data_IF_906915042116
#
_entry.id   IF_906915042116
#
_cell.length_a   1.000
_cell.length_b   1.000
_cell.length_c   1.000
_cell.angle_alpha   90.00
_cell.angle_beta   90.00
_cell.angle_gamma   90.00
#
_symmetry.space_group_name_H-M   'P 1'
#
loop_
_entity.id
_entity.type
_entity.pdbx_description
1 polymer ?
#
# COMPACT_ATOMS: atom_id res chain seq x y z
N UNK A 1 -1.37 1.13 5.90
CA UNK A 1 -0.86 1.62 5.08
C UNK A 1 0.25 2.52 5.30
N UNK A 2 1.78 2.02 5.63
CA UNK A 2 3.12 2.76 5.82
C UNK A 2 3.39 2.88 4.40
N UNK A 3 3.02 3.96 3.95
CA UNK A 3 3.25 4.94 2.82
C UNK A 3 4.88 5.09 3.24
N UNK A 4 5.56 4.96 2.82
CA UNK A 4 7.23 5.17 2.81
C UNK A 4 7.55 6.95 2.46
N UNK A 5 6.70 7.69 1.75
CA UNK A 5 6.43 9.04 1.01
C UNK A 5 5.21 9.48 1.37
N UNK A 6 4.68 9.87 2.79
CA UNK A 6 3.40 10.37 2.36
C UNK A 6 3.35 11.84 1.79
N UNK A 7 4.95 12.46 1.69
CA UNK A 7 4.70 13.61 1.12
C UNK A 7 4.66 13.62 -0.57
N UNK A 8 4.64 11.88 -1.11
CA UNK A 8 4.85 12.07 -2.60
C UNK A 8 3.28 11.44 -2.68
N UNK A 9 1.86 11.55 -2.37
CA UNK A 9 0.86 11.99 -2.15
C UNK A 9 0.60 13.32 -2.60
N UNK A 10 1.14 14.00 -2.82
CA UNK A 10 1.56 15.43 -3.79
C UNK A 10 1.23 15.32 -4.67
N UNK A 11 2.07 14.36 -5.32
CA UNK A 11 2.02 14.33 -6.80
C UNK A 11 0.41 13.66 -7.55
N UNK A 12 -0.31 13.33 -6.80
CA UNK A 12 -1.80 13.62 -7.05
C UNK A 12 -2.39 14.84 -7.57
N UNK A 13 -1.50 16.12 -6.56
CA UNK A 13 -1.97 17.84 -7.20
C UNK A 13 -1.12 17.39 -8.97
N UNK A 14 -0.72 16.78 -9.26
CA UNK A 14 -0.20 17.36 -10.74
C UNK A 14 -1.43 16.70 -11.44
N UNK A 15 -2.27 15.76 -11.33
CA UNK A 15 -3.66 15.70 -12.22
C UNK A 15 -4.26 16.92 -12.24
N UNK A 16 -4.17 17.75 -11.26
CA UNK A 16 -4.86 18.76 -11.55
C UNK A 16 -4.85 20.09 -12.48
N UNK A 17 -3.34 19.70 -12.90
CA UNK A 17 -2.66 20.54 -14.05
C UNK A 17 -3.06 20.41 -15.26
N UNK A 18 -3.38 19.49 -16.04
CA UNK A 18 -3.96 19.48 -17.44
C UNK A 18 -6.11 19.72 -17.16
N UNK A 19 -6.08 19.89 -15.67
CA UNK A 19 -7.58 19.82 -16.16
C UNK A 19 -7.83 21.70 -15.99
N UNK A 20 -6.81 21.91 -15.05
CA UNK A 20 -6.58 23.65 -15.21
C UNK A 20 -6.07 24.73 -16.38
N UNK A 21 -5.23 23.74 -16.97
CA UNK A 21 -4.65 24.29 -18.64
C UNK A 21 -6.19 24.05 -19.52
N UNK A 22 -6.81 22.91 -19.23
CA UNK A 22 -8.06 22.70 -20.32
C UNK A 22 -9.47 24.14 -20.02
N UNK A 23 -9.25 24.71 -18.78
CA UNK A 23 -10.21 25.65 -18.49
C UNK A 23 -9.85 26.63 -19.00
N UNK A 24 -8.19 26.95 -18.67
CA UNK A 24 -7.23 28.33 -19.12
C UNK A 24 -7.95 28.52 -21.03
N UNK A 25 -8.21 27.34 -21.66
CA UNK A 25 -7.63 27.46 -23.02
C UNK A 25 -8.87 27.37 -23.29
N UNK A 26 -10.06 27.53 -22.58
CA UNK A 26 -11.09 27.87 -22.94
C UNK A 26 -10.59 29.95 -24.04
N UNK A 27 -10.33 29.42 -25.31
CA UNK A 27 -10.09 30.74 -26.40
C UNK A 27 -11.59 30.95 -26.27
N UNK A 28 -12.07 32.52 -26.43
CA UNK A 28 -13.15 32.77 -27.33
C UNK A 28 -13.01 33.04 -28.25
N UNK A 29 -13.25 32.19 -29.40
CA UNK A 29 -13.35 31.92 -30.64
C UNK A 29 -13.60 33.90 -31.56
N UNK A 30 -12.52 34.03 -31.84
CA UNK A 30 -12.26 35.49 -32.82
C UNK A 30 -13.34 35.30 -33.97
N UNK A 31 -14.37 36.07 -33.42
CA UNK A 31 -15.31 35.99 -35.37
C UNK A 31 -14.96 37.08 -36.16
N UNK A 32 -14.68 36.07 -36.89
CA UNK A 32 -14.23 36.90 -38.44
C UNK A 32 -15.24 37.04 -39.38
N UNK A 33 -15.96 37.73 -39.68
CA UNK A 33 -16.97 38.12 -40.31
C UNK A 33 -16.54 37.80 -42.08
N UNK A 34 -17.12 36.63 -42.59
CA UNK A 34 -16.87 35.93 -43.81
C UNK A 34 -17.77 35.24 -44.75
N UNK A 35 -18.17 35.76 -45.82
CA UNK A 35 -19.47 35.57 -46.71
C UNK A 35 -20.01 33.56 -46.66
N UNK A 36 -18.73 33.09 -46.31
CA UNK A 36 -18.17 31.58 -46.87
C UNK A 36 -19.06 31.07 -45.54
N UNK A 37 -19.20 31.48 -44.24
CA UNK A 37 -19.63 30.86 -43.02
C UNK A 37 -20.97 30.07 -42.82
N UNK A 38 -21.90 30.76 -43.62
CA UNK A 38 -23.17 29.54 -43.76
C UNK A 38 -22.79 28.01 -43.78
N UNK A 39 -22.10 27.83 -45.05
CA UNK A 39 -21.68 26.25 -45.31
C UNK A 39 -21.17 25.71 -44.07
N UNK A 40 -19.88 26.35 -44.03
CA UNK A 40 -19.35 25.81 -42.25
C UNK A 40 -20.15 25.89 -40.92
N UNK A 41 -21.10 26.71 -40.87
CA UNK A 41 -21.83 26.59 -39.54
C UNK A 41 -22.99 25.38 -39.48
N UNK A 42 -23.04 24.69 -40.86
CA UNK A 42 -23.69 23.77 -40.91
C UNK A 42 -23.29 22.34 -40.43
N UNK A 43 -22.19 22.61 -41.15
CA UNK A 43 -21.24 20.98 -41.00
C UNK A 43 -20.38 21.29 -39.14
N UNK A 44 -20.62 22.64 -38.97
CA UNK A 44 -19.88 22.25 -37.26
C UNK A 44 -21.46 22.22 -36.94
N UNK A 45 -22.54 22.35 -36.92
CA UNK A 45 -23.35 22.14 -35.92
C UNK A 45 -23.49 20.38 -35.54
N UNK A 46 -23.55 19.41 -36.64
CA UNK A 46 -23.47 18.19 -36.89
C UNK A 46 -22.06 17.85 -36.37
N UNK A 47 -21.22 18.09 -36.34
CA UNK A 47 -19.61 17.68 -35.68
C UNK A 47 -19.38 18.23 -34.19
N UNK A 48 -20.09 18.84 -33.79
CA UNK A 48 -19.93 19.62 -32.66
C UNK A 48 -19.90 18.42 -31.51
N UNK A 49 -20.66 17.47 -31.33
CA UNK A 49 -20.88 16.85 -30.61
C UNK A 49 -19.75 15.47 -30.90
N UNK A 50 -19.31 15.07 -31.97
CA UNK A 50 -18.02 14.68 -31.89
C UNK A 50 -16.79 14.96 -31.39
N UNK A 51 -16.82 16.54 -31.87
CA UNK A 51 -15.30 17.33 -31.10
C UNK A 51 -15.30 17.36 -29.29
N UNK A 52 -16.88 17.50 -28.92
CA UNK A 52 -16.71 17.31 -27.61
C UNK A 52 -16.26 16.08 -27.01
N UNK A 53 -16.83 15.01 -27.89
CA UNK A 53 -16.20 13.47 -27.48
C UNK A 53 -14.78 13.50 -27.31
N UNK A 54 -14.47 13.85 -28.67
CA UNK A 54 -12.66 13.69 -28.90
C UNK A 54 -12.06 14.74 -27.80
N UNK A 55 -12.18 15.56 -27.51
CA UNK A 55 -11.58 16.59 -26.63
C UNK A 55 -11.90 15.76 -25.26
N UNK A 56 -12.92 15.14 -24.97
CA UNK A 56 -13.31 14.37 -23.76
C UNK A 56 -12.17 13.06 -23.62
N UNK A 57 -12.17 12.53 -24.06
CA UNK A 57 -11.23 11.28 -24.61
C UNK A 57 -9.85 11.79 -24.12
N UNK A 58 -9.26 12.70 -24.99
CA UNK A 58 -8.28 13.37 -24.57
C UNK A 58 -7.43 13.24 -23.33
N UNK A 59 -8.60 14.56 -23.01
CA UNK A 59 -8.21 15.11 -21.58
C UNK A 59 -8.30 14.01 -20.74
N UNK A 60 -9.43 12.64 -20.68
CA UNK A 60 -9.72 11.49 -19.64
C UNK A 60 -8.11 11.24 -19.62
N UNK A 61 -7.38 10.44 -21.41
CA UNK A 61 -6.50 10.01 -21.45
C UNK A 61 -5.22 10.40 -20.64
N UNK A 62 -5.21 12.46 -20.80
CA UNK A 62 -3.95 12.80 -20.39
C UNK A 62 -4.20 13.00 -18.67
N UNK A 63 -5.20 12.82 -18.25
CA UNK A 63 -5.04 12.94 -16.44
C UNK A 63 -5.22 11.42 -16.07
N UNK A 64 -5.24 10.14 -16.92
CA UNK A 64 -5.28 8.80 -16.20
C UNK A 64 -3.76 8.91 -16.39
N UNK A 65 -2.65 8.88 -17.79
CA UNK A 65 -1.70 9.20 -17.93
C UNK A 65 -0.96 9.65 -16.85
N UNK A 66 -1.13 10.96 -16.35
CA UNK A 66 -1.07 11.67 -15.06
C UNK A 66 -1.13 10.80 -13.77
N UNK A 67 -2.17 10.10 -13.34
CA UNK A 67 -2.52 9.78 -12.00
C UNK A 67 -1.90 8.26 -11.98
N UNK A 68 -1.97 7.74 -13.13
CA UNK A 68 -0.57 6.38 -13.46
C UNK A 68 0.60 6.50 -12.67
N UNK A 69 1.35 7.48 -13.41
CA UNK A 69 2.65 8.12 -13.18
C UNK A 69 2.61 8.78 -11.62
N UNK A 70 1.60 9.04 -11.16
CA UNK A 70 1.29 9.35 -9.53
C UNK A 70 1.12 8.46 -8.64
N UNK A 71 0.58 7.06 -8.91
CA UNK A 71 0.65 6.14 -7.99
C UNK A 71 1.88 4.78 -8.56
N UNK A 72 2.68 4.84 -9.32
CA UNK A 72 3.99 4.04 -10.04
C UNK A 72 4.94 4.61 -9.07
N UNK A 73 4.69 6.42 -8.90
CA UNK A 73 6.13 7.15 -8.26
C UNK A 73 5.91 6.88 -6.90
N UNK A 74 4.22 6.77 -6.21
CA UNK A 74 4.39 6.15 -4.65
C UNK A 74 4.06 5.04 -4.43
N UNK A 75 4.47 4.10 -5.25
CA UNK A 75 4.85 2.78 -4.41
C UNK A 75 3.75 2.40 -3.76
N UNK A 76 2.80 2.32 -4.18
CA UNK A 76 2.03 1.83 -3.22
C UNK A 76 2.49 0.34 -2.08
N UNK A 77 2.71 0.14 -0.86
CA UNK A 77 3.06 -0.76 -0.54
C UNK A 77 2.20 -1.92 -0.26
N UNK A 78 1.89 -3.44 -0.71
CA UNK A 78 0.58 -3.86 -0.44
C UNK A 78 0.86 -5.01 0.24
N UNK A 79 0.57 -4.54 2.07
CA UNK A 79 0.75 -5.88 2.94
C UNK A 79 0.12 -7.08 2.52
N UNK A 80 0.11 -8.14 2.74
CA UNK A 80 -0.29 -9.21 2.68
C UNK A 80 -1.46 -10.02 2.63
N UNK A 81 -2.06 -8.97 4.01
CA UNK A 81 -3.13 -8.88 4.76
C UNK A 81 -4.20 -7.98 4.44
N UNK A 82 -3.85 -6.91 3.80
CA UNK A 82 -5.27 -5.83 3.15
C UNK A 82 -6.47 -6.03 3.51
N UNK A 83 -7.45 -5.78 4.56
CA UNK A 83 -8.57 -6.15 4.28
C UNK A 83 -9.21 -5.50 3.24
N UNK A 84 -9.21 -4.46 2.59
CA UNK A 84 -9.82 -4.44 0.95
C UNK A 84 -8.64 -4.37 -0.07
N UNK A 85 -8.96 -5.54 -0.71
CA UNK A 85 -8.19 -5.62 -1.92
C UNK A 85 -8.07 -3.98 -2.77
N UNK A 86 -6.91 -3.78 -3.13
CA UNK A 86 -6.11 -2.89 -3.68
C UNK A 86 -6.72 -2.91 -5.25
N UNK A 87 -6.86 -3.80 -5.79
CA UNK A 87 -8.09 -4.38 -7.24
C UNK A 87 -9.43 -3.73 -6.84
N UNK A 88 -10.00 -3.37 -5.64
CA UNK A 88 -11.19 -2.58 -5.91
C UNK A 88 -10.88 -1.20 -5.99
N UNK A 89 -10.07 -0.50 -4.54
CA UNK A 89 -9.62 0.63 -4.79
C UNK A 89 -8.96 1.72 -5.78
N UNK A 90 -8.14 0.66 -6.96
CA UNK A 90 -7.44 1.52 -7.61
C UNK A 90 -8.30 1.94 -9.22
N UNK A 91 -9.19 0.65 -9.34
CA UNK A 91 -10.03 0.90 -10.47
C UNK A 91 -10.85 1.73 -10.08
N UNK A 92 -11.30 1.66 -8.82
CA UNK A 92 -12.79 2.58 -8.44
C UNK A 92 -11.70 4.45 -8.39
N UNK A 93 -10.50 4.32 -8.03
CA UNK A 93 -9.87 5.88 -8.28
C UNK A 93 -9.97 6.21 -9.93
N UNK A 94 -9.44 5.30 -10.21
CA UNK A 94 -9.21 5.56 -12.39
C UNK A 94 -11.10 5.61 -12.34
N UNK A 95 -11.97 5.06 -12.51
CA UNK A 95 -12.96 5.62 -13.00
C UNK A 95 -13.64 6.39 -12.86
N UNK A 96 -13.64 7.03 -11.14
CA UNK A 96 -13.66 8.12 -10.32
C UNK A 96 -13.04 9.68 -11.11
N UNK A 97 -11.77 9.12 -11.60
CA UNK A 97 -11.23 10.12 -12.32
C UNK A 97 -11.51 10.38 -13.51
N UNK A 98 -11.77 9.17 -14.51
CA UNK A 98 -12.70 8.94 -15.85
C UNK A 98 -13.94 9.73 -15.87
N UNK A 99 -14.80 9.46 -15.03
CA UNK A 99 -15.95 10.19 -14.61
C UNK A 99 -16.11 11.93 -14.51
N UNK A 100 -15.22 11.80 -13.65
CA UNK A 100 -15.22 13.52 -13.31
C UNK A 100 -14.70 14.47 -14.54
N UNK A 101 -13.67 13.93 -15.36
CA UNK A 101 -13.34 14.54 -16.75
C UNK A 101 -14.05 14.72 -17.52
N UNK A 102 -14.96 13.41 -17.99
CA UNK A 102 -16.14 13.43 -18.73
C UNK A 102 -17.48 13.99 -18.18
N UNK A 103 -17.53 14.41 -16.98
CA UNK A 103 -18.83 15.46 -16.80
C UNK A 103 -18.50 16.96 -16.96
N UNK A 104 -16.76 17.20 -16.99
CA UNK A 104 -16.71 18.56 -17.54
C UNK A 104 -16.90 18.97 -18.76
N UNK A 105 -16.60 18.29 -19.82
CA UNK A 105 -17.11 18.26 -20.83
C UNK A 105 -18.22 18.75 -21.99
N UNK A 106 -19.08 17.19 -20.83
CA UNK A 106 -20.87 17.43 -20.72
C UNK A 106 -21.04 18.21 -20.41
N UNK A 107 -20.63 19.94 -19.97
CA UNK A 107 -21.10 20.62 -18.97
C UNK A 107 -22.34 21.62 -20.15
N UNK A 108 -22.42 21.02 -21.19
CA UNK A 108 -23.46 21.80 -22.25
C UNK A 108 -24.20 21.02 -21.83
N UNK A 109 -24.73 19.99 -21.63
CA UNK A 109 -26.24 19.18 -21.10
C UNK A 109 -26.06 19.40 -19.13
N UNK A 110 -26.97 20.00 -19.14
CA UNK A 110 -27.06 20.49 -17.12
C UNK A 110 -27.70 19.22 -17.14
N UNK A 111 -28.45 18.63 -17.53
CA UNK A 111 -28.62 17.12 -16.48
C UNK A 111 -27.83 16.01 -16.56
N UNK A 112 -26.94 16.05 -17.47
CA UNK A 112 -25.76 14.57 -17.82
C UNK A 112 -24.39 15.21 -16.93
N UNK A 113 -24.50 16.72 -16.96
CA UNK A 113 -23.09 17.14 -16.18
C UNK A 113 -23.20 16.98 -14.42
N UNK A 114 -24.52 16.78 -14.07
CA UNK A 114 -25.02 16.83 -12.55
C UNK A 114 -24.91 15.01 -11.92
N UNK A 115 -25.55 14.37 -12.62
CA UNK A 115 -25.18 12.67 -13.06
C UNK A 115 -24.08 12.36 -12.54
N UNK A 116 -23.04 12.87 -13.68
CA UNK A 116 -22.18 12.22 -14.14
C UNK A 116 -20.57 12.73 -13.31
N UNK A 117 -21.05 13.96 -12.69
CA UNK A 117 -20.52 14.40 -11.28
C UNK A 117 -20.50 13.74 -10.40
N UNK A 118 -21.66 13.59 -9.77
CA UNK A 118 -22.16 13.06 -8.73
C UNK A 118 -21.40 11.37 -8.38
N UNK A 119 -21.58 10.77 -9.50
CA UNK A 119 -21.23 9.28 -9.52
C UNK A 119 -19.66 9.38 -9.57
N UNK A 120 -19.06 10.19 -9.78
CA UNK A 120 -17.48 11.13 -10.13
C UNK A 120 -17.22 11.11 -8.18
N UNK A 121 -18.14 11.68 -7.76
CA UNK A 121 -17.70 12.97 -6.25
C UNK A 121 -17.89 11.44 -5.40
N UNK A 122 -18.95 10.71 -5.26
CA UNK A 122 -19.37 9.12 -5.06
C UNK A 122 -18.23 8.19 -5.02
N UNK A 123 -17.68 7.85 -6.18
CA UNK A 123 -16.35 6.84 -6.66
C UNK A 123 -15.55 7.52 -5.49
N UNK A 124 -14.57 8.83 -5.64
CA UNK A 124 -13.73 9.14 -5.33
C UNK A 124 -14.09 8.96 -4.00
N UNK A 125 -14.85 9.56 -3.02
CA UNK A 125 -15.26 10.09 -1.58
C UNK A 125 -15.35 8.61 -1.11
N UNK A 126 -16.02 7.56 -1.68
CA UNK A 126 -15.93 6.14 -1.44
C UNK A 126 -14.18 5.05 -1.19
N UNK A 127 -13.49 5.91 -2.55
CA UNK A 127 -12.02 5.52 -2.47
C UNK A 127 -11.13 6.11 -0.98
N UNK A 128 -11.50 7.37 -1.14
CA UNK A 128 -10.95 7.74 -0.03
C UNK A 128 -11.52 7.62 1.42
N UNK A 129 -12.90 7.10 1.83
CA UNK A 129 -13.71 6.65 2.63
C UNK A 129 -13.38 5.39 3.11
N UNK A 130 -13.02 3.94 2.28
CA UNK A 130 -12.15 3.07 2.40
C UNK A 130 -11.01 3.02 2.78
N UNK A 131 -10.04 4.06 2.52
CA UNK A 131 -8.90 4.38 2.70
C UNK A 131 -8.74 4.88 4.42
N UNK A 132 -9.69 5.97 4.60
CA UNK A 132 -9.67 6.79 5.65
C UNK A 132 -9.90 5.23 7.25
N UNK A 133 -11.47 4.04 6.55
CA UNK A 133 -11.91 3.52 7.19
C UNK A 133 -10.29 2.32 8.11
N UNK A 134 -10.19 2.20 6.65
CA UNK A 134 -8.69 1.55 7.06
C UNK A 134 -7.53 1.76 8.23
N UNK A 135 -7.59 3.05 8.09
CA UNK A 135 -7.05 4.10 8.93
C UNK A 135 -7.63 4.00 10.31
N UNK A 136 -8.80 3.88 10.53
CA UNK A 136 -9.26 4.96 11.83
C UNK A 136 -10.07 3.46 12.11
N UNK A 137 -10.05 2.31 11.48
CA UNK A 137 -10.64 1.52 12.22
C UNK A 137 -9.07 0.12 12.38
N UNK A 138 -8.48 0.24 11.21
CA UNK A 138 -7.74 -0.82 11.45
C UNK A 138 -6.43 -0.69 12.65
N UNK A 139 -6.17 0.21 13.58
CA UNK A 139 -5.90 0.10 15.00
C UNK A 139 -6.80 -0.11 16.19
N UNK A 140 -7.59 -0.49 15.84
CA UNK A 140 -8.41 -1.75 17.04
C UNK A 140 -9.20 -3.09 16.40
N UNK A 141 -9.19 -3.41 15.54
CA UNK A 141 -9.99 -4.79 15.32
C UNK A 141 -9.37 -5.46 14.10
N UNK A 142 -9.07 -6.83 15.08
CA UNK A 142 -8.45 -7.97 14.66
C UNK A 142 -6.83 -8.32 14.77
N UNK A 143 -6.15 -8.25 15.62
CA UNK A 143 -4.97 -9.08 15.86
C UNK A 143 -4.73 -10.43 15.32
N UNK A 144 -4.93 -10.53 13.67
CA UNK A 144 -4.73 -11.65 13.08
C UNK A 144 -3.32 -11.43 12.24
N UNK A 145 -3.26 -9.92 12.17
CA UNK A 145 -1.53 -9.36 11.27
C UNK A 145 -0.88 -9.28 12.37
N UNK A 146 -0.68 -10.10 13.56
CA UNK A 146 0.47 -10.20 14.39
C UNK A 146 1.23 -11.15 14.16
N UNK A 147 1.16 -11.88 13.44
CA UNK A 147 2.41 -13.29 13.42
C UNK A 147 3.47 -12.74 12.80
N UNK A 148 4.42 -12.69 13.57
CA UNK A 148 6.10 -12.58 12.92
C UNK A 148 6.62 -13.81 12.96
N UNK A 149 7.19 -13.42 12.29
CA UNK A 149 8.53 -14.91 11.79
C UNK A 149 9.43 -14.59 12.35
N UNK A 150 9.76 -15.06 13.68
CA UNK A 150 10.88 -14.95 14.70
C UNK A 150 12.02 -16.06 14.63
N UNK A 151 12.75 -15.57 14.07
CA UNK A 151 14.07 -16.64 13.91
C UNK A 151 14.62 -16.18 15.52
N UNK A 152 14.65 -17.40 16.45
CA UNK A 152 15.63 -17.66 17.40
C UNK A 152 16.75 -18.25 17.07
N UNK A 153 18.03 -16.88 17.57
CA UNK A 153 19.62 -17.65 17.25
C UNK A 153 20.00 -17.86 18.66
N UNK A 154 20.08 -18.47 19.36
CA UNK A 154 20.97 -18.84 20.59
C UNK A 154 22.46 -19.34 20.52
N UNK A 155 23.33 -18.50 20.98
CA UNK A 155 24.98 -18.94 21.15
C UNK A 155 25.36 -19.76 22.05
N UNK A 156 25.94 -21.34 21.48
CA UNK A 156 26.28 -22.19 22.24
C UNK A 156 27.66 -22.47 21.82
N UNK A 157 28.73 -20.93 22.18
CA UNK A 157 30.02 -21.18 22.31
C UNK A 157 30.50 -21.41 23.73
N UNK A 158 31.86 -21.76 23.86
CA UNK A 158 32.34 -22.29 24.77
C UNK A 158 32.11 -20.85 25.43
N UNK A 159 32.00 -19.21 25.20
CA UNK A 159 32.42 -18.60 26.17
C UNK A 159 30.49 -18.60 26.72
N UNK A 160 29.54 -18.88 26.50
CA UNK A 160 28.46 -18.86 26.89
C UNK A 160 28.19 -20.22 28.57
N UNK A 161 29.33 -21.05 28.61
CA UNK A 161 29.69 -21.89 29.76
C UNK A 161 30.01 -21.04 31.02
N UNK A 162 30.43 -19.68 30.98
CA UNK A 162 30.52 -18.96 32.39
C UNK A 162 29.48 -18.75 32.75
N UNK A 163 29.84 -18.99 33.99
CA UNK A 163 29.19 -18.42 35.21
C UNK A 163 28.64 -17.28 35.26
N UNK A 164 27.47 -16.60 35.69
CA UNK A 164 27.24 -15.15 36.66
C UNK A 164 28.32 -14.87 37.64
N UNK A 165 28.97 -14.09 37.81
CA UNK A 165 29.46 -13.29 39.50
C UNK A 165 28.70 -13.38 40.32
N UNK A 166 27.47 -13.19 40.30
CA UNK A 166 26.61 -13.80 41.77
C UNK A 166 26.44 -15.18 41.75
N UNK A 167 26.78 -16.04 41.35
CA UNK A 167 26.38 -17.65 41.80
C UNK A 167 25.31 -18.20 41.67
N UNK A 168 24.39 -17.66 39.90
CA UNK A 168 23.43 -18.35 40.18
C UNK A 168 23.51 -19.51 38.66
N UNK A 169 23.05 -18.60 37.69
CA UNK A 169 23.32 -19.32 35.99
C UNK A 169 24.55 -19.36 35.45
N UNK A 170 24.71 -20.28 34.21
CA UNK A 170 25.58 -19.92 32.82
C UNK A 170 24.76 -18.71 32.62
N UNK A 171 25.67 -18.31 31.65
CA UNK A 171 24.80 -17.27 30.49
C UNK A 171 24.58 -18.17 29.79
N UNK A 172 24.24 -19.26 29.18
CA UNK A 172 23.52 -20.21 28.19
C UNK A 172 22.22 -20.25 28.62
N UNK A 173 22.04 -20.23 30.16
CA UNK A 173 20.93 -21.02 30.83
C UNK A 173 20.11 -19.33 31.06
N UNK A 174 20.57 -18.24 31.49
CA UNK A 174 20.15 -16.88 31.29
C UNK A 174 19.68 -16.43 30.10
N UNK A 175 19.89 -16.94 28.82
CA UNK A 175 20.11 -16.78 27.40
C UNK A 175 18.44 -17.27 27.15
N UNK A 176 18.63 -18.72 27.21
CA UNK A 176 17.34 -19.39 27.19
C UNK A 176 16.27 -18.99 27.68
N UNK A 177 16.58 -18.44 29.26
CA UNK A 177 15.00 -17.87 29.67
C UNK A 177 14.62 -16.42 29.48
N UNK A 178 15.70 -15.74 28.71
CA UNK A 178 14.69 -14.24 28.26
C UNK A 178 14.87 -14.70 26.32
N UNK A 179 14.91 -15.66 26.18
CA UNK A 179 14.40 -16.28 24.74
C UNK A 179 12.90 -16.82 24.71
N UNK A 180 13.19 -17.38 26.26
CA UNK A 180 11.61 -17.80 26.42
C UNK A 180 10.58 -16.79 26.71
N UNK A 181 11.26 -15.47 27.44
CA UNK A 181 10.18 -14.44 27.63
C UNK A 181 9.90 -13.78 26.45
N UNK A 182 10.63 -13.78 25.53
CA UNK A 182 10.20 -13.19 24.33
C UNK A 182 9.11 -13.77 23.33
N UNK A 183 9.13 -15.24 23.77
CA UNK A 183 8.34 -16.17 23.22
C UNK A 183 7.33 -16.54 23.43
N UNK A 184 6.79 -15.74 25.12
CA UNK A 184 5.95 -15.67 25.96
C UNK A 184 5.29 -14.21 25.71
N UNK A 185 6.22 -12.86 25.52
CA UNK A 185 5.27 -11.44 25.19
C UNK A 185 5.06 -11.49 23.33
N UNK A 186 5.00 -12.65 22.96
CA UNK A 186 5.26 -12.45 21.29
C UNK A 186 3.67 -12.46 20.89
N UNK A 187 3.25 -11.59 20.31
CA UNK A 187 1.67 -11.71 19.43
C UNK A 187 1.32 -13.20 19.26
N UNK A 188 -0.20 -13.32 19.16
CA UNK A 188 -0.97 -14.88 19.10
C UNK A 188 -0.61 -14.80 17.95
N UNK A 189 -0.39 -15.96 17.50
CA UNK A 189 0.25 -16.53 15.76
C UNK A 189 1.36 -16.29 15.15
N UNK A 190 2.47 -15.65 16.37
CA UNK A 190 3.97 -15.96 15.53
C UNK A 190 4.34 -16.95 15.35
N UNK A 191 4.92 -17.36 14.56
CA UNK A 191 5.89 -18.67 14.17
C UNK A 191 7.43 -18.50 14.60
N UNK A 192 8.08 -19.39 15.06
CA UNK A 192 9.54 -19.31 15.88
C UNK A 192 10.21 -20.42 14.95
N UNK A 193 11.25 -20.03 14.35
CA UNK A 193 12.16 -21.05 13.87
C UNK A 193 13.24 -20.68 15.13
N UNK A 194 14.26 -22.16 15.35
CA UNK A 194 15.33 -21.47 16.44
C UNK A 194 16.77 -22.59 15.84
N UNK A 195 17.65 -22.09 16.14
CA UNK A 195 18.67 -22.22 15.56
C UNK A 195 20.24 -22.42 17.01
N UNK A 196 20.72 -23.05 16.73
CA UNK A 196 21.63 -23.21 17.98
C UNK A 196 22.95 -22.77 17.03
N UNK A 197 23.67 -21.78 17.99
CA UNK A 197 24.75 -21.23 17.19
C UNK A 197 26.09 -21.71 18.29
N UNK A 198 26.96 -22.33 17.06
CA UNK A 198 27.99 -23.10 17.32
C UNK A 198 29.20 -22.93 16.40
N UNK A 199 30.42 -24.08 15.78
CA UNK A 199 31.02 -24.36 15.17
C UNK A 199 30.62 -24.59 13.40
N UNK A 200 29.34 -25.90 14.14
CA UNK A 200 28.16 -26.31 12.97
C UNK A 200 26.94 -25.41 13.67
N UNK A 201 26.42 -24.70 13.03
CA UNK A 201 24.65 -24.41 13.11
C UNK A 201 23.67 -25.72 13.19
N UNK A 202 23.20 -26.08 14.40
CA UNK A 202 22.17 -27.37 14.26
C UNK A 202 20.81 -25.92 14.76
N UNK A 203 19.97 -26.88 13.02
CA UNK A 203 18.55 -26.51 13.54
C UNK A 203 18.03 -27.08 14.06
N UNK A 204 17.37 -26.60 15.24
CA UNK A 204 16.04 -27.60 15.93
C UNK A 204 14.82 -27.55 15.53
N UNK A 205 14.99 -26.15 15.52
CA UNK A 205 13.15 -26.28 14.46
C UNK A 205 13.55 -25.08 13.18
N UNK A 206 13.66 -26.11 12.33
CA UNK A 206 14.06 -25.62 10.76
C UNK A 206 12.79 -24.49 9.89
N UNK A 207 11.77 -25.53 10.42
CA UNK A 207 10.62 -24.75 9.83
C UNK A 207 9.52 -23.48 10.91
N UNK A 208 9.52 -22.31 10.28
CA UNK A 208 8.66 -21.52 11.25
C UNK A 208 7.23 -22.13 12.04
N UNK A 209 7.36 -22.84 13.22
CA UNK A 209 6.58 -23.27 13.62
C UNK A 209 5.55 -22.29 14.76
N UNK A 210 3.92 -22.19 14.64
CA UNK A 210 3.01 -21.39 15.78
C UNK A 210 2.47 -21.97 16.90
N UNK A 211 3.46 -23.33 17.05
CA UNK A 211 2.79 -23.68 18.64
C UNK A 211 4.13 -23.37 19.66
N UNK A 212 4.03 -22.67 20.08
CA UNK A 212 4.45 -22.56 21.66
C UNK A 212 5.09 -23.13 22.33
N UNK A 213 4.48 -24.20 22.76
CA UNK A 213 4.66 -25.27 23.45
C UNK A 213 5.48 -26.14 22.89
N UNK A 214 5.71 -26.14 21.97
CA UNK A 214 6.72 -27.19 20.75
C UNK A 214 8.14 -26.39 21.19
N UNK A 215 8.09 -25.03 20.70
CA UNK A 215 9.26 -24.22 20.80
C UNK A 215 9.87 -23.66 22.08
N UNK A 216 8.94 -23.79 23.46
CA UNK A 216 9.44 -23.87 24.44
C UNK A 216 10.16 -24.89 25.24
N UNK A 217 9.75 -26.04 24.65
CA UNK A 217 10.00 -27.10 24.58
C UNK A 217 11.44 -27.48 23.95
N UNK A 218 11.84 -26.96 22.65
CA UNK A 218 12.88 -27.04 22.32
C UNK A 218 13.58 -26.63 23.04
N UNK A 219 13.47 -25.22 23.13
CA UNK A 219 14.54 -24.45 24.63
C UNK A 219 14.75 -24.98 25.37
N UNK A 220 14.05 -25.79 26.27
CA UNK A 220 14.15 -26.48 27.39
C UNK A 220 15.26 -27.45 27.53
N UNK A 221 15.29 -28.07 25.88
CA UNK A 221 16.30 -29.60 25.89
C UNK A 221 17.63 -28.85 25.35
N UNK A 222 17.63 -27.71 25.03
CA UNK A 222 18.72 -26.95 24.24
C UNK A 222 19.65 -27.28 25.29
N UNK A 223 21.24 -27.65 24.56
CA UNK A 223 22.93 -27.97 25.06
C UNK A 223 23.48 -26.87 24.43
N UNK A 224 24.57 -25.97 25.23
CA UNK A 224 25.71 -25.58 24.46
C UNK A 224 26.81 -27.01 23.78
N UNK A 225 26.55 -26.54 22.45
CA UNK A 225 27.35 -27.39 21.45
C UNK A 225 29.15 -27.06 21.88
N UNK A 226 29.76 -26.29 22.41
CA UNK A 226 30.74 -26.13 22.93
C UNK A 226 31.62 -25.70 21.35
N UNK A 227 33.07 -25.51 21.94
CA UNK A 227 34.32 -25.08 20.69
C UNK A 227 33.74 -23.54 20.64
N UNK A 228 34.48 -22.94 19.57
CA UNK A 228 34.55 -21.67 19.11
C UNK A 228 34.08 -21.47 17.69
N UNK A 229 33.50 -20.52 17.58
CA UNK A 229 32.80 -19.97 15.77
C UNK A 229 34.11 -20.30 15.12
N UNK A 230 34.37 -20.86 14.28
CA UNK A 230 35.00 -20.92 13.04
C UNK A 230 34.21 -19.67 12.22
N UNK A 231 35.45 -18.83 11.83
CA UNK A 231 35.21 -17.91 11.09
C UNK A 231 35.16 -17.88 9.74
#
# INVERSE_FOLDING_TARGET
>A
MSFLNFALLGGLAAVAIPIILHLLSRRTPKTLDWGAMLFLLESVQSRKRRIQLEEALLLATRCLLAGLLALAVARPFVPADAPVPWVVVLPAFLLGVVSLTTALVLRGNRKWFWILMGCAVLLLAVSVASVMFEKIWGLKRFGTTGGRDIALIIDGSDSMRLRNSKGGLTVFEAAVAEAREIVDKAPAGSAFSLILGGPVPVDKISEPVVNRLETVGALRDLQPAGGGMSA
#
